data_IF_780882344446
#
_entry.id   IF_780882344446
#
_cell.length_a   1.000
_cell.length_b   1.000
_cell.length_c   1.000
_cell.angle_alpha   90.00
_cell.angle_beta   90.00
_cell.angle_gamma   90.00
#
_symmetry.space_group_name_H-M   'P 1'
#
loop_
_entity.id
_entity.type
_entity.pdbx_description
1 polymer ?
#
# COMPACT_ATOMS: atom_id res chain seq x y z
N UNK A 1 -12.40 61.63 -10.25
CA UNK A 1 -12.94 60.70 -10.03
C UNK A 1 -13.92 60.25 -9.25
N UNK A 2 -15.47 60.01 -9.33
CA UNK A 2 -16.26 60.01 -8.79
C UNK A 2 -15.86 58.50 -7.24
N UNK A 3 -16.43 58.33 -6.46
CA UNK A 3 -16.07 57.89 -5.10
C UNK A 3 -15.97 56.12 -5.56
N UNK A 4 -17.37 56.20 -6.05
CA UNK A 4 -17.65 54.75 -6.43
C UNK A 4 -17.02 53.81 -7.90
N UNK A 5 -16.16 54.87 -8.39
CA UNK A 5 -15.43 54.23 -9.81
C UNK A 5 -13.85 53.64 -9.09
N UNK A 6 -13.73 54.33 -7.92
CA UNK A 6 -12.61 53.76 -7.17
C UNK A 6 -12.79 52.77 -6.60
N UNK A 7 -14.15 52.56 -5.76
CA UNK A 7 -14.47 51.41 -5.01
C UNK A 7 -14.74 50.05 -6.40
N UNK A 8 -14.75 50.44 -7.50
CA UNK A 8 -15.42 49.70 -8.51
C UNK A 8 -13.85 49.11 -8.94
N UNK A 9 -12.58 50.13 -9.33
CA UNK A 9 -11.59 49.44 -9.75
C UNK A 9 -10.40 48.96 -8.45
N UNK A 10 -11.28 49.06 -7.23
CA UNK A 10 -10.21 48.49 -5.96
C UNK A 10 -10.77 46.50 -5.76
N UNK A 11 -12.32 47.26 -6.15
CA UNK A 11 -12.83 45.67 -6.16
C UNK A 11 -12.20 44.62 -7.28
N UNK A 12 -12.26 45.10 -8.54
CA UNK A 12 -11.90 44.82 -9.65
C UNK A 12 -10.38 44.71 -9.49
N UNK A 13 -9.41 44.87 -9.09
CA UNK A 13 -8.24 44.75 -9.01
C UNK A 13 -7.96 43.54 -7.68
N UNK A 14 -8.62 43.50 -6.71
CA UNK A 14 -8.74 42.57 -5.63
C UNK A 14 -9.31 41.01 -6.28
N UNK A 15 -10.09 41.52 -7.26
CA UNK A 15 -10.32 39.87 -7.94
C UNK A 15 -9.61 39.51 -8.76
N UNK A 16 -8.86 40.00 -9.95
CA UNK A 16 -7.84 39.76 -10.60
C UNK A 16 -6.72 39.00 -9.24
N UNK A 17 -6.03 40.04 -8.35
CA UNK A 17 -4.99 39.68 -7.81
C UNK A 17 -5.27 38.19 -7.36
N UNK A 18 -6.72 37.48 -6.76
CA UNK A 18 -7.23 36.56 -5.97
C UNK A 18 -7.37 35.57 -7.12
N UNK A 19 -7.62 35.74 -8.68
CA UNK A 19 -7.22 35.12 -9.79
C UNK A 19 -5.91 34.52 -9.92
N UNK A 20 -5.26 35.46 -9.73
CA UNK A 20 -3.50 35.29 -10.32
C UNK A 20 -2.92 34.17 -9.34
N UNK A 21 -3.29 34.64 -7.95
CA UNK A 21 -2.71 33.89 -6.32
C UNK A 21 -3.21 32.30 -6.91
N UNK A 22 -5.01 31.97 -7.13
CA UNK A 22 -5.42 30.76 -7.10
C UNK A 22 -4.67 30.26 -8.37
N UNK A 23 -4.59 30.98 -9.66
CA UNK A 23 -3.89 30.56 -11.31
C UNK A 23 -2.56 29.86 -10.27
N UNK A 24 -1.77 30.51 -9.62
CA UNK A 24 -0.23 29.98 -9.06
C UNK A 24 -0.77 29.34 -8.06
N UNK A 25 -1.23 28.95 -7.25
CA UNK A 25 -1.87 28.25 -6.82
C UNK A 25 -2.35 26.72 -7.23
N UNK A 26 -2.90 26.76 -8.20
CA UNK A 26 -3.15 25.61 -9.52
C UNK A 26 -2.12 24.88 -9.74
N UNK A 27 -0.68 25.91 -10.25
CA UNK A 27 0.23 25.76 -11.17
C UNK A 27 1.36 24.78 -10.11
N UNK A 28 1.14 25.04 -8.80
CA UNK A 28 2.45 25.07 -8.01
C UNK A 28 2.75 23.91 -7.08
N UNK A 29 1.03 24.19 -6.54
CA UNK A 29 0.78 23.26 -5.56
C UNK A 29 0.27 21.75 -6.13
N UNK A 30 0.87 20.50 -5.25
CA UNK A 30 0.04 19.27 -5.82
C UNK A 30 -1.51 19.64 -5.25
N UNK A 31 -1.97 20.23 -4.37
CA UNK A 31 -2.97 20.23 -3.56
C UNK A 31 -4.34 19.89 -4.24
N UNK A 32 -4.68 20.75 -5.25
CA UNK A 32 -5.45 20.90 -6.55
C UNK A 32 -6.02 19.31 -7.36
N UNK A 33 -5.01 18.85 -7.84
CA UNK A 33 -4.76 17.86 -7.65
C UNK A 33 -5.27 16.38 -7.00
N UNK A 34 -4.77 16.28 -6.14
CA UNK A 34 -5.08 15.30 -4.79
C UNK A 34 -7.02 15.92 -4.51
N UNK A 35 -7.18 16.87 -4.62
CA UNK A 35 -8.65 17.23 -3.92
C UNK A 35 -9.56 16.44 -4.95
N UNK A 36 -9.02 16.54 -6.60
CA UNK A 36 -9.83 15.80 -7.50
C UNK A 36 -9.77 14.40 -7.38
N UNK A 37 -8.50 14.32 -7.23
CA UNK A 37 -8.51 12.32 -7.24
C UNK A 37 -9.20 11.90 -5.76
N UNK A 38 -9.27 12.02 -4.68
CA UNK A 38 -9.46 12.08 -3.61
C UNK A 38 -11.24 11.96 -3.66
N UNK A 39 -11.65 13.10 -4.63
CA UNK A 39 -13.36 13.43 -4.15
C UNK A 39 -13.78 12.78 -5.42
N UNK A 40 -12.78 11.96 -6.27
CA UNK A 40 -13.76 11.13 -7.51
C UNK A 40 -14.30 9.94 -6.98
N UNK A 41 -15.44 9.72 -7.05
CA UNK A 41 -15.84 8.38 -6.96
C UNK A 41 -15.31 6.94 -7.27
N UNK A 42 -14.98 6.21 -6.53
CA UNK A 42 -14.47 4.83 -6.90
C UNK A 42 -15.53 3.68 -6.79
N UNK A 43 -16.16 3.76 -8.03
CA UNK A 43 -17.14 2.49 -8.22
C UNK A 43 -16.68 1.08 -8.81
N UNK A 44 -15.45 1.20 -9.34
CA UNK A 44 -15.18 0.24 -9.19
C UNK A 44 -14.47 -0.55 -7.87
N UNK A 45 -13.84 -0.09 -7.15
CA UNK A 45 -13.31 -0.60 -5.92
C UNK A 45 -14.75 -0.44 -4.87
N UNK A 46 -15.90 0.37 -5.00
CA UNK A 46 -16.95 -0.50 -4.36
C UNK A 46 -17.70 -1.75 -4.64
N UNK A 47 -17.99 -1.80 -6.45
CA UNK A 47 -18.47 -3.15 -6.44
C UNK A 47 -17.75 -4.05 -6.41
N UNK A 48 -16.24 -4.23 -6.65
CA UNK A 48 -15.48 -5.36 -6.18
C UNK A 48 -15.77 -5.36 -4.83
N UNK A 49 -15.73 -4.58 -3.69
CA UNK A 49 -16.15 -4.85 -2.39
C UNK A 49 -17.55 -5.20 -2.15
N UNK A 50 -18.76 -5.55 -2.81
CA UNK A 50 -19.55 -5.73 -2.94
C UNK A 50 -19.61 -7.23 -3.36
N UNK A 51 -19.29 -7.35 -4.60
CA UNK A 51 -19.00 -8.60 -5.28
C UNK A 51 -18.33 -9.78 -4.09
N UNK A 52 -17.28 -9.47 -3.66
CA UNK A 52 -16.33 -10.10 -2.48
C UNK A 52 -17.28 -10.26 -1.58
N UNK A 53 -18.14 -9.72 -0.44
CA UNK A 53 -18.82 -9.72 0.30
C UNK A 53 -19.75 -11.27 0.28
N UNK A 54 -20.37 -11.62 -0.67
CA UNK A 54 -20.69 -12.55 -1.08
C UNK A 54 -20.14 -14.25 -1.32
N UNK A 55 -18.66 -13.61 -0.98
CA UNK A 55 -17.66 -15.09 -0.74
C UNK A 55 -17.23 -15.13 1.00
N UNK A 56 -17.46 -13.96 1.73
CA UNK A 56 -16.82 -13.95 2.69
C UNK A 56 -17.18 -15.00 3.63
N UNK A 57 -16.23 -16.18 3.91
CA UNK A 57 -16.83 -17.04 5.06
C UNK A 57 -16.78 -16.65 6.53
N UNK A 58 -18.47 -17.22 6.85
CA UNK A 58 -18.88 -16.75 8.97
C UNK A 58 -17.84 -17.07 9.49
N UNK A 59 -16.30 -18.18 9.12
CA UNK A 59 -15.81 -18.15 9.94
C UNK A 59 -14.45 -17.50 9.95
N UNK A 60 -14.03 -16.44 9.76
CA UNK A 60 -13.28 -15.42 9.86
C UNK A 60 -12.53 -14.92 11.12
N UNK A 61 -12.04 -14.96 11.49
CA UNK A 61 -11.31 -13.79 12.48
C UNK A 61 -11.04 -12.49 12.30
N UNK A 62 -11.36 -11.33 12.29
CA UNK A 62 -11.17 -10.19 11.75
C UNK A 62 -10.45 -9.31 12.97
N UNK A 63 -9.36 -9.01 13.11
CA UNK A 63 -9.46 -7.58 14.40
C UNK A 63 -8.84 -6.51 13.27
N UNK A 64 -9.48 -5.72 13.79
CA UNK A 64 -9.75 -4.26 13.01
C UNK A 64 -9.40 -3.01 13.58
N UNK A 65 -8.62 -2.54 12.96
CA UNK A 65 -8.07 -1.02 13.10
C UNK A 65 -6.90 -1.05 14.36
N UNK A 66 -6.30 -2.19 14.57
CA UNK A 66 -4.90 -2.40 15.52
C UNK A 66 -3.78 -1.76 14.76
N UNK A 67 -3.37 -0.45 15.84
CA UNK A 67 -2.17 0.07 16.17
C UNK A 67 -1.23 0.09 16.02
N UNK A 68 -0.17 -0.07 14.94
CA UNK A 68 1.09 -0.54 14.79
C UNK A 68 1.81 0.80 14.85
N UNK A 69 1.60 2.31 14.69
CA UNK A 69 1.82 3.05 14.90
C UNK A 69 1.21 4.01 15.61
N UNK A 70 1.25 4.86 16.45
CA UNK A 70 0.94 5.73 16.99
C UNK A 70 0.88 7.16 16.54
N UNK A 71 2.53 7.45 16.05
CA UNK A 71 2.56 8.59 15.07
C UNK A 71 1.74 8.77 14.24
N UNK A 72 1.31 8.04 13.99
CA UNK A 72 0.06 8.49 12.69
C UNK A 72 -0.70 7.83 12.43
N UNK A 73 -1.99 8.65 11.99
CA UNK A 73 -3.37 8.30 12.25
C UNK A 73 -3.70 7.18 10.99
N UNK A 74 -2.77 6.98 10.26
CA UNK A 74 -2.59 5.68 9.21
C UNK A 74 -1.99 5.00 9.93
N UNK A 75 -1.49 5.00 11.00
CA UNK A 75 -0.88 3.77 11.71
C UNK A 75 -1.35 2.18 12.03
N UNK A 76 -2.26 1.90 11.24
CA UNK A 76 -3.73 1.16 11.52
C UNK A 76 -3.36 -0.16 10.49
N UNK A 77 -3.72 -1.45 10.65
CA UNK A 77 -3.92 -2.60 10.20
C UNK A 77 -5.18 -3.35 10.34
N UNK A 78 -5.54 -3.74 9.75
CA UNK A 78 -6.61 -4.87 9.89
C UNK A 78 -5.91 -6.51 10.14
N UNK A 79 -6.16 -7.63 11.05
CA UNK A 79 -5.90 -8.90 10.62
C UNK A 79 -6.98 -10.20 10.40
N UNK A 80 -6.72 -10.31 9.39
CA UNK A 80 -8.04 -11.48 9.15
C UNK A 80 -7.20 -13.24 9.26
N UNK A 81 -8.07 -13.98 9.90
CA UNK A 81 -7.49 -15.47 9.21
C UNK A 81 -8.50 -16.43 9.74
N UNK A 82 -8.77 -17.98 9.09
CA UNK A 82 -9.99 -18.47 9.64
C UNK A 82 -9.73 -18.74 11.53
N UNK A 83 -11.01 -18.75 11.50
CA UNK A 83 -11.30 -19.17 13.25
C UNK A 83 -10.98 -20.06 13.79
N UNK A 84 -10.80 -21.23 13.23
CA UNK A 84 -10.39 -22.66 13.56
C UNK A 84 -8.83 -22.65 13.40
N UNK A 85 -8.11 -22.00 13.19
CA UNK A 85 -7.12 -22.07 13.05
C UNK A 85 -6.14 -22.70 14.11
N UNK A 86 -5.53 -23.84 14.44
CA UNK A 86 -4.84 -25.10 15.58
C UNK A 86 -3.34 -24.13 16.06
N UNK A 87 -2.65 -23.09 14.46
CA UNK A 87 -1.45 -22.85 14.48
C UNK A 87 -0.98 -22.00 13.92
N UNK A 88 0.05 -20.89 14.29
CA UNK A 88 0.07 -19.81 13.18
C UNK A 88 0.26 -20.24 11.86
N UNK A 89 -0.16 -19.06 11.12
CA UNK A 89 -0.26 -19.36 9.09
C UNK A 89 0.64 -18.48 8.87
N UNK A 90 1.12 -18.99 7.45
CA UNK A 90 1.44 -18.40 6.61
C UNK A 90 0.79 -16.98 6.07
N UNK A 91 1.91 -15.75 6.14
CA UNK A 91 1.19 -14.29 6.40
C UNK A 91 1.32 -13.61 5.15
N UNK A 92 0.57 -12.99 4.42
CA UNK A 92 0.47 -12.35 3.75
C UNK A 92 -0.12 -10.59 4.54
N UNK A 93 1.01 -9.53 3.98
CA UNK A 93 0.80 -8.65 4.19
C UNK A 93 0.58 -7.58 3.16
N UNK A 94 -1.00 -7.24 2.48
CA UNK A 94 -1.24 -6.86 1.87
C UNK A 94 -1.45 -4.93 1.74
N UNK A 95 -0.62 -4.38 0.75
CA UNK A 95 -0.35 -2.80 0.63
C UNK A 95 -1.27 -2.53 -0.17
N UNK A 96 -2.33 -1.45 -0.46
CA UNK A 96 -2.99 -1.39 -0.86
C UNK A 96 -2.99 -0.08 -2.00
N UNK A 97 -3.45 -0.02 -2.39
CA UNK A 97 -3.32 0.96 -4.51
C UNK A 97 -3.78 2.05 -3.76
N UNK A 98 -3.64 3.43 -4.94
CA UNK A 98 -4.51 3.91 -5.20
C UNK A 98 -3.51 5.67 -5.52
N UNK A 99 -2.50 5.48 -6.15
CA UNK A 99 -1.46 6.27 -7.12
C UNK A 99 -0.46 7.01 -5.95
N UNK A 100 -0.31 6.52 -4.49
CA UNK A 100 -0.13 7.46 -3.32
C UNK A 100 -0.32 8.33 -3.36
N UNK A 101 -1.31 9.00 -3.59
CA UNK A 101 -2.10 10.31 -2.89
C UNK A 101 -3.17 9.81 -2.03
N UNK A 102 -4.47 7.98 -2.68
CA UNK A 102 -5.72 8.09 -2.19
C UNK A 102 -5.91 6.66 -2.27
N UNK A 103 -6.85 6.23 -1.92
CA UNK A 103 -6.97 4.41 -1.39
C UNK A 103 -6.85 4.73 0.32
N UNK A 104 -7.60 3.24 0.08
CA UNK A 104 -7.84 2.73 1.89
C UNK A 104 -8.06 1.36 1.77
N UNK A 105 -7.78 0.79 3.28
CA UNK A 105 -7.85 -0.40 3.39
C UNK A 105 -9.13 -1.19 3.49
N UNK A 106 -9.94 -0.25 3.89
CA UNK A 106 -11.11 -0.71 4.16
C UNK A 106 -12.30 -1.06 2.72
N UNK A 107 -12.00 -0.88 1.29
CA UNK A 107 -12.54 -1.63 0.42
C UNK A 107 -12.33 -2.59 -0.21
N UNK A 108 -11.08 -3.03 0.61
CA UNK A 108 -10.49 -4.43 0.03
C UNK A 108 -10.77 -5.54 1.46
N UNK A 109 -11.20 -4.95 2.62
CA UNK A 109 -11.45 -6.17 3.57
C UNK A 109 -12.46 -7.61 3.76
N UNK A 110 -13.40 -7.58 2.56
CA UNK A 110 -13.99 -8.53 1.91
C UNK A 110 -13.40 -9.34 1.48
N UNK A 111 -12.23 -9.03 -0.11
CA UNK A 111 -11.27 -9.92 -0.41
C UNK A 111 -10.46 -10.23 0.31
N UNK A 112 -10.01 -9.96 1.36
CA UNK A 112 -8.86 -10.09 2.34
C UNK A 112 -9.11 -11.11 2.91
N UNK A 113 -10.23 -11.32 3.54
CA UNK A 113 -11.13 -12.32 3.95
C UNK A 113 -11.33 -13.27 3.61
N UNK A 114 -11.93 -13.27 2.12
CA UNK A 114 -11.96 -15.11 1.35
C UNK A 114 -10.32 -15.25 1.11
N UNK A 115 -9.38 -14.31 0.77
CA UNK A 115 -7.77 -14.87 0.85
C UNK A 115 -7.48 -15.35 2.31
N UNK A 116 -7.89 -14.87 3.11
CA UNK A 116 -7.54 -15.94 4.63
C UNK A 116 -8.44 -17.06 4.76
N UNK A 117 -9.04 -17.76 4.72
CA UNK A 117 -9.83 -18.62 4.24
C UNK A 117 -9.46 -19.16 3.56
N UNK A 118 -8.08 -19.34 3.03
CA UNK A 118 -7.31 -20.62 1.80
C UNK A 118 -6.39 -20.83 3.28
N UNK A 119 -6.45 -20.68 3.99
CA UNK A 119 -5.29 -20.84 5.39
C UNK A 119 -4.03 -20.31 5.16
N UNK A 120 -4.63 -18.74 5.37
CA UNK A 120 -3.45 -17.61 5.38
C UNK A 120 -3.93 -16.79 7.05
N UNK A 121 -3.00 -16.63 7.42
CA UNK A 121 -2.79 -14.85 8.24
C UNK A 121 -2.96 -13.56 7.21
N UNK A 122 -4.02 -12.59 6.86
CA UNK A 122 -3.93 -12.01 6.16
C UNK A 122 -4.05 -10.18 6.37
N UNK A 123 -2.68 -9.26 6.66
CA UNK A 123 -2.70 -8.38 7.29
C UNK A 123 -2.73 -7.05 6.10
N UNK A 124 -3.74 -6.44 6.55
CA UNK A 124 -4.00 -5.15 5.55
C UNK A 124 -3.52 -3.79 5.85
N UNK A 125 -2.73 -3.43 5.36
CA UNK A 125 -1.68 -2.07 5.97
C UNK A 125 -1.98 -1.20 5.33
N UNK A 126 -2.48 0.32 6.31
CA UNK A 126 -2.68 1.47 6.08
C UNK A 126 -1.63 2.29 6.14
N UNK A 127 -1.74 3.25 5.40
CA UNK A 127 -0.54 4.07 4.92
C UNK A 127 -0.68 5.83 4.73
N UNK A 128 0.11 6.65 5.22
CA UNK A 128 -0.16 7.71 4.93
C UNK A 128 0.39 8.06 3.45
N UNK A 129 -0.47 8.96 2.80
CA UNK A 129 -0.44 9.25 1.59
C UNK A 129 0.14 10.38 1.41
N UNK A 130 0.95 10.89 -0.03
CA UNK A 130 0.62 12.07 -0.49
C UNK A 130 -0.03 13.17 -0.60
N UNK A 131 0.36 14.13 -0.46
CA UNK A 131 1.50 15.29 0.00
C UNK A 131 1.59 14.73 1.58
N UNK A 132 0.56 14.67 2.11
CA UNK A 132 0.95 14.56 3.75
C UNK A 132 2.37 13.57 4.25
N UNK A 133 2.84 12.75 3.46
CA UNK A 133 4.01 11.80 3.39
C UNK A 133 4.88 11.99 1.90
N UNK A 134 5.81 11.80 2.08
CA UNK A 134 6.73 11.64 0.76
C UNK A 134 7.35 10.13 1.19
N UNK A 135 8.27 9.82 -0.12
CA UNK A 135 8.95 8.57 0.20
C UNK A 135 10.16 8.94 0.68
N UNK A 136 10.56 7.89 1.87
CA UNK A 136 10.27 6.51 1.48
C UNK A 136 9.51 6.24 3.12
N UNK A 137 8.42 7.31 3.21
CA UNK A 137 7.54 7.15 4.42
C UNK A 137 6.57 5.70 4.44
N UNK A 138 5.94 5.60 3.81
CA UNK A 138 5.32 4.49 3.15
C UNK A 138 6.07 3.22 3.53
N UNK A 139 7.04 2.97 2.76
CA UNK A 139 8.07 1.96 2.97
C UNK A 139 8.48 1.33 4.39
N UNK A 140 8.52 2.24 4.98
CA UNK A 140 9.10 2.58 6.77
C UNK A 140 7.78 2.38 7.77
N UNK A 141 6.43 2.85 6.89
CA UNK A 141 5.08 2.45 7.56
C UNK A 141 5.06 0.62 7.40
N UNK A 142 5.13 0.31 6.43
CA UNK A 142 5.18 -1.34 6.21
C UNK A 142 5.79 -2.08 6.64
N UNK A 143 7.64 -1.33 7.01
CA UNK A 143 8.08 -2.46 7.54
C UNK A 143 7.95 -2.17 8.84
N UNK A 144 7.65 -0.81 9.16
CA UNK A 144 7.14 -1.26 11.07
C UNK A 144 5.54 -2.03 11.43
N UNK A 145 4.57 -2.11 10.81
CA UNK A 145 3.72 -2.80 10.31
C UNK A 145 4.12 -4.23 10.45
N UNK A 146 5.22 -4.66 9.59
CA UNK A 146 5.96 -5.96 10.00
C UNK A 146 6.61 -6.50 11.29
N UNK A 147 7.48 -5.16 11.35
CA UNK A 147 7.68 -5.45 13.20
C UNK A 147 6.91 -5.55 14.10
N UNK A 148 5.90 -5.04 13.95
CA UNK A 148 4.37 -4.90 14.64
C UNK A 148 4.09 -6.31 15.16
N UNK A 149 3.45 -6.63 13.90
CA UNK A 149 2.82 -7.91 13.44
C UNK A 149 3.86 -9.14 13.74
N UNK A 150 5.04 -9.09 13.88
CA UNK A 150 5.86 -10.25 13.92
C UNK A 150 5.93 -10.46 15.76
N UNK A 151 6.60 -9.04 16.32
CA UNK A 151 6.20 -9.10 17.55
C UNK A 151 5.10 -9.91 18.82
N UNK A 152 4.17 -9.97 17.70
CA UNK A 152 2.52 -10.28 18.38
C UNK A 152 1.98 -11.11 17.18
N UNK A 153 3.11 -12.09 16.85
CA UNK A 153 3.20 -13.53 16.08
C UNK A 153 1.91 -14.11 16.89
N UNK A 154 2.52 -14.48 17.99
CA UNK A 154 1.50 -15.42 18.44
C UNK A 154 -0.34 -15.12 19.18
N UNK A 155 -0.45 -13.62 19.51
CA UNK A 155 -1.48 -13.04 19.51
C UNK A 155 -2.44 -12.90 17.89
N UNK A 156 -1.53 -12.84 16.54
CA UNK A 156 -1.79 -12.68 15.80
C UNK A 156 -2.19 -13.37 14.55
N UNK A 157 -1.80 -14.66 15.35
CA UNK A 157 -1.68 -16.31 14.46
C UNK A 157 -0.87 -15.83 13.24
N UNK A 158 0.20 -15.43 13.55
CA UNK A 158 1.51 -15.56 12.60
C UNK A 158 2.61 -15.97 12.65
N UNK A 159 2.68 -16.87 11.59
CA UNK A 159 4.01 -17.08 10.96
C UNK A 159 4.95 -16.17 10.63
N UNK A 160 5.98 -16.33 11.48
CA UNK A 160 7.13 -14.65 11.34
C UNK A 160 8.30 -15.71 10.11
N UNK A 161 8.33 -16.76 10.16
CA UNK A 161 9.34 -17.32 9.44
C UNK A 161 8.34 -17.65 7.38
N UNK A 162 7.29 -16.99 7.21
CA UNK A 162 6.79 -17.47 6.01
C UNK A 162 5.77 -16.29 5.53
N UNK A 163 6.49 -14.89 5.42
CA UNK A 163 6.05 -13.85 4.91
C UNK A 163 5.90 -13.77 3.79
N UNK A 164 4.46 -13.44 3.28
CA UNK A 164 4.67 -13.04 1.83
C UNK A 164 4.31 -11.47 1.40
N UNK A 165 5.25 -10.29 1.08
CA UNK A 165 4.67 -9.22 0.82
C UNK A 165 3.33 -9.51 -0.74
N UNK A 166 2.61 -8.89 -0.49
CA UNK A 166 1.07 -8.22 -1.49
C UNK A 166 1.16 -6.83 -1.69
N UNK A 167 0.67 -6.41 -2.91
CA UNK A 167 0.14 -4.97 -2.86
C UNK A 167 -0.23 -4.80 -4.60
N UNK A 168 -1.12 -3.91 -4.52
CA UNK A 168 -1.89 -3.42 -5.85
C UNK A 168 -0.99 -2.27 -6.16
N UNK A 169 -0.98 -1.86 -7.55
CA UNK A 169 -0.53 -0.16 -8.12
C UNK A 169 0.39 0.39 -7.22
N UNK A 170 -0.28 1.17 -7.00
CA UNK A 170 0.99 1.98 -5.42
C UNK A 170 1.56 1.00 -4.81
N UNK A 171 0.35 0.36 -4.14
CA UNK A 171 0.51 -0.31 -3.12
C UNK A 171 1.50 -1.69 -3.46
N UNK A 172 1.70 -2.19 -4.86
CA UNK A 172 2.76 -3.12 -4.92
C UNK A 172 4.07 -2.57 -5.50
N UNK A 173 4.41 -1.47 -5.61
CA UNK A 173 5.64 -0.47 -5.78
C UNK A 173 6.13 -0.86 -4.41
N UNK A 174 5.18 -0.25 -3.51
CA UNK A 174 5.83 -0.22 -2.19
C UNK A 174 5.90 -1.46 -1.20
N UNK A 175 4.98 -2.42 -1.96
CA UNK A 175 5.50 -4.18 -1.30
C UNK A 175 6.72 -4.29 -2.73
N UNK A 176 6.95 -3.91 -2.90
CA UNK A 176 8.38 -4.53 -4.15
C UNK A 176 9.75 -4.04 -3.54
N UNK A 177 9.87 -2.87 -3.12
CA UNK A 177 10.79 -1.93 -2.58
C UNK A 177 10.72 -2.43 -1.09
N UNK A 178 9.84 -2.92 -0.23
CA UNK A 178 9.85 -3.19 1.00
C UNK A 178 10.81 -4.55 0.76
N UNK A 179 10.32 -5.51 0.08
CA UNK A 179 10.99 -6.85 -0.27
C UNK A 179 12.47 -6.68 -0.90
N UNK A 180 13.08 -5.80 -1.64
CA UNK A 180 14.22 -5.37 -2.10
C UNK A 180 14.73 -4.65 -0.44
N UNK A 181 14.59 -4.42 0.51
CA UNK A 181 14.89 -3.70 1.33
C UNK A 181 15.46 -5.05 2.28
N UNK A 182 14.20 -5.71 2.28
CA UNK A 182 14.18 -7.33 3.48
C UNK A 182 15.41 -8.38 2.82
N UNK A 183 15.28 -7.93 0.78
CA UNK A 183 16.19 -9.03 0.58
C UNK A 183 17.94 -8.97 0.32
N UNK A 184 17.91 -7.56 0.00
CA UNK A 184 18.84 -6.95 -0.19
C UNK A 184 19.69 -6.33 0.43
N UNK A 185 20.35 -6.59 1.62
CA UNK A 185 21.05 -5.44 2.80
C UNK A 185 21.47 -4.43 2.14
N UNK A 186 22.58 -4.53 1.03
CA UNK A 186 23.10 -3.11 0.43
C UNK A 186 22.17 -2.45 -0.08
N UNK A 187 21.40 -2.86 -0.89
CA UNK A 187 20.09 -1.96 -1.26
C UNK A 187 19.29 -1.55 -0.11
N UNK A 188 19.00 -1.87 1.20
CA UNK A 188 18.46 -1.15 2.01
C UNK A 188 18.86 -0.38 2.71
N UNK A 189 20.77 -0.46 2.83
CA UNK A 189 21.36 0.91 3.28
C UNK A 189 21.66 1.66 2.86
N UNK A 190 21.70 1.44 1.04
CA UNK A 190 22.30 2.58 0.17
C UNK A 190 21.08 3.47 0.04
N UNK A 191 19.44 2.92 -0.04
CA UNK A 191 18.79 3.59 -0.39
C UNK A 191 17.88 4.24 1.59
N UNK A 192 18.72 3.71 2.40
CA UNK A 192 18.24 4.42 3.76
C UNK A 192 16.87 3.87 4.28
N UNK A 193 16.83 2.50 3.96
CA UNK A 193 15.25 2.26 4.20
C UNK A 193 15.75 0.74 5.41
N UNK A 194 14.62 0.35 6.15
CA UNK A 194 14.63 -0.48 7.57
C UNK A 194 14.71 -1.44 6.42
N UNK A 195 14.85 -2.93 7.35
CA UNK A 195 14.44 -3.84 7.18
C UNK A 195 14.70 -4.46 8.59
N UNK A 196 13.21 -5.33 8.96
CA UNK A 196 12.65 -5.67 10.45
C UNK A 196 12.99 -7.07 10.67
N UNK A 197 13.02 -7.59 9.58
CA UNK A 197 12.89 -9.23 9.42
C UNK A 197 14.04 -9.66 8.44
N UNK A 198 14.81 -10.77 8.65
CA UNK A 198 15.68 -11.21 7.73
C UNK A 198 15.28 -12.05 6.49
N UNK A 199 15.99 -11.74 5.57
CA UNK A 199 16.24 -12.27 4.23
C UNK A 199 15.04 -13.84 3.98
N UNK A 200 15.22 -14.64 4.63
CA UNK A 200 14.75 -16.04 4.91
C UNK A 200 13.27 -16.11 5.07
N UNK A 201 13.18 -14.96 6.39
CA UNK A 201 11.35 -15.02 6.28
C UNK A 201 10.22 -14.60 5.10
N UNK A 202 11.34 -14.07 4.12
CA UNK A 202 10.48 -13.80 3.31
C UNK A 202 10.07 -14.91 2.33
N UNK A 203 9.00 -15.43 1.81
CA UNK A 203 9.09 -16.52 1.07
C UNK A 203 8.69 -16.28 -0.34
N UNK A 204 7.82 -14.93 -0.33
CA UNK A 204 7.40 -14.90 -1.94
C UNK A 204 6.78 -13.04 -1.57
N UNK A 205 7.14 -12.12 -3.11
CA UNK A 205 6.25 -11.28 -3.21
C UNK A 205 5.25 -11.12 -4.30
N UNK A 206 3.82 -10.68 -4.44
CA UNK A 206 3.13 -10.62 -5.07
C UNK A 206 2.57 -9.50 -5.78
N UNK A 207 2.29 -9.12 -6.64
CA UNK A 207 2.47 -8.09 -7.38
C UNK A 207 1.37 -7.51 -8.41
N UNK A 208 0.38 -6.99 -7.51
CA UNK A 208 -0.87 -6.42 -9.01
C UNK A 208 -0.56 -5.06 -9.24
N UNK A 209 -0.11 -5.02 -10.71
CA UNK A 209 0.36 -4.03 -11.26
C UNK A 209 -0.89 -2.79 -12.18
N UNK A 210 -1.24 -2.08 -11.93
CA UNK A 210 -2.60 -1.27 -13.04
C UNK A 210 -2.14 -0.91 -14.21
N UNK A 211 -0.93 -0.83 -14.40
CA UNK A 211 0.06 -0.25 -16.20
C UNK A 211 0.05 -1.75 -16.62
N UNK A 212 -0.32 -2.72 -16.52
CA UNK A 212 -0.35 -4.06 -17.41
C UNK A 212 -1.12 -4.76 -16.80
N UNK A 213 -1.63 -5.64 -17.34
CA UNK A 213 -2.75 -7.01 -17.16
C UNK A 213 -1.68 -8.23 -16.96
N UNK A 214 -0.79 -7.93 -15.88
CA UNK A 214 0.54 -8.98 -15.90
C UNK A 214 0.73 -8.62 -14.58
N UNK A 215 0.81 -10.01 -13.71
CA UNK A 215 0.97 -10.83 -12.84
C UNK A 215 2.38 -10.36 -12.51
N UNK A 216 2.73 -10.15 -11.85
CA UNK A 216 4.62 -10.51 -10.95
C UNK A 216 4.58 -11.58 -9.81
N UNK A 217 4.85 -12.69 -10.14
CA UNK A 217 5.13 -13.41 -8.62
C UNK A 217 6.66 -13.69 -8.54
N UNK A 218 7.35 -12.76 -8.13
CA UNK A 218 8.61 -13.68 -7.55
C UNK A 218 8.98 -14.71 -6.44
N UNK A 219 9.46 -15.84 -7.11
CA UNK A 219 9.77 -16.96 -5.89
C UNK A 219 11.22 -16.94 -5.76
N UNK A 220 11.38 -17.05 -4.60
CA UNK A 220 12.98 -17.70 -3.96
C UNK A 220 12.82 -19.03 -4.35
N UNK A 221 13.58 -19.60 -4.92
CA UNK A 221 13.44 -21.07 -4.87
C UNK A 221 14.75 -21.33 -4.20
N UNK A 222 14.90 -22.12 -3.14
CA UNK A 222 16.30 -22.84 -2.86
C UNK A 222 17.92 -23.04 -3.67
N UNK A 223 18.59 -22.23 -3.57
CA UNK A 223 19.43 -22.09 -4.92
C UNK A 223 19.13 -21.85 -6.47
N UNK A 224 18.83 -20.69 -7.18
CA UNK A 224 18.58 -20.82 -8.43
C UNK A 224 18.39 -18.96 -8.74
N UNK A 225 18.27 -18.17 -9.78
CA UNK A 225 18.00 -17.01 -10.42
C UNK A 225 16.23 -17.25 -9.78
N UNK A 226 15.99 -16.12 -9.39
CA UNK A 226 14.80 -15.53 -9.36
C UNK A 226 14.47 -15.63 -10.93
N UNK A 227 13.37 -16.29 -10.44
CA UNK A 227 12.12 -16.42 -11.62
C UNK A 227 10.65 -15.52 -11.76
N UNK A 228 10.82 -15.05 -12.48
CA UNK A 228 9.78 -13.84 -12.70
C UNK A 228 9.07 -14.29 -14.08
N UNK A 229 7.76 -14.61 -13.58
CA UNK A 229 6.37 -14.95 -13.97
C UNK A 229 5.64 -13.79 -14.84
N UNK A 230 5.25 -13.76 -15.88
CA UNK A 230 4.17 -12.73 -16.33
C UNK A 230 3.49 -13.07 -17.20
N UNK A 231 2.17 -13.64 -16.80
CA UNK A 231 1.38 -14.08 -17.41
C UNK A 231 1.21 -14.54 -18.47
N UNK A 232 1.11 -16.08 -17.89
CA UNK A 232 1.22 -17.19 -18.91
C UNK A 232 2.45 -17.72 -20.03
N UNK A 233 3.59 -16.63 -19.85
CA UNK A 233 4.46 -16.15 -21.13
C UNK A 233 5.88 -16.25 -19.93
N UNK A 234 6.58 -17.66 -20.48
CA UNK A 234 7.64 -17.21 -19.52
C UNK A 234 9.02 -16.30 -20.34
N UNK A 235 8.98 -15.09 -20.00
CA UNK A 235 10.38 -14.45 -20.17
C UNK A 235 10.87 -14.24 -19.34
N UNK A 236 12.42 -14.41 -19.53
CA UNK A 236 13.97 -14.52 -18.74
C UNK A 236 13.85 -13.36 -18.54
N UNK A 237 13.84 -12.10 -18.12
CA UNK A 237 14.32 -10.93 -17.77
C UNK A 237 15.89 -10.96 -16.51
N UNK A 238 16.79 -10.95 -17.17
CA UNK A 238 17.97 -10.71 -16.14
C UNK A 238 18.04 -9.46 -15.45
N UNK A 239 17.79 -9.20 -14.68
CA UNK A 239 18.31 -8.12 -13.40
C UNK A 239 19.70 -8.13 -13.78
N UNK A 240 20.12 -7.21 -14.89
CA UNK A 240 22.12 -7.32 -15.15
C UNK A 240 22.65 -7.19 -14.08
N UNK A 241 23.84 -7.45 -13.48
CA UNK A 241 24.92 -7.80 -12.32
C UNK A 241 24.73 -5.82 -12.30
N UNK A 242 24.56 -4.81 -11.46
CA UNK A 242 25.21 -3.45 -11.14
C UNK A 242 26.79 -3.96 -10.95
N UNK A 243 27.38 -3.45 -11.53
CA UNK A 243 29.22 -3.16 -10.97
C UNK A 243 29.44 -2.27 -10.25
#
# INVERSE_FOLDING_TARGET
MKRWVRVVLWVVGVIAALAVAGAIFWNVSPWPGVWIIRSAPDPAGLHNAETAAEYVPDDIHADLDVVYDESSAEGRLDVFRPADADAPLPTIFWVHGGAFIAGQKEPLRNYLQVLASHGFTVVNVEYTHAPEAVYPTPIRQVDRAIDYVVAHAEQLGVDPERLVLAGDSAGAHIAAQSAMAISQPEYAQAAGLPASVAPDQLRGVVLFSACAHSWFCVRRGSAGPVETRVGGYAESTYFGRAV
#
